data_IF_699006956289
#
_entry.id   IF_699006956289
#
_cell.length_a   1.000
_cell.length_b   1.000
_cell.length_c   1.000
_cell.angle_alpha   90.00
_cell.angle_beta   90.00
_cell.angle_gamma   90.00
#
_symmetry.space_group_name_H-M   'P 1'
#
loop_
_entity.id
_entity.type
_entity.pdbx_description
1 polymer ?
#
# COMPACT_ATOMS: atom_id res chain seq x y z
N UNK A 1 38.55 -15.48 15.80
CA UNK A 1 37.82 -14.53 14.45
C UNK A 1 37.33 -15.53 14.24
N UNK A 2 35.98 -15.30 13.27
CA UNK A 2 35.31 -16.48 12.19
C UNK A 2 35.67 -15.41 10.83
N UNK A 3 36.79 -16.26 9.96
CA UNK A 3 36.64 -15.70 8.67
C UNK A 3 35.24 -15.38 7.96
N UNK A 4 34.87 -14.80 7.18
CA UNK A 4 33.98 -14.80 6.62
C UNK A 4 34.25 -14.96 5.01
N UNK A 5 33.82 -16.16 4.87
CA UNK A 5 34.59 -16.39 3.29
C UNK A 5 33.60 -16.11 2.54
N UNK A 6 34.08 -14.73 1.81
CA UNK A 6 33.20 -14.18 0.21
C UNK A 6 33.71 -15.17 -0.88
N UNK A 7 32.60 -16.45 -0.41
CA UNK A 7 32.26 -16.98 -1.71
C UNK A 7 32.86 -16.15 -3.16
N UNK A 8 33.34 -16.33 -4.05
CA UNK A 8 33.87 -16.07 -5.56
C UNK A 8 32.34 -16.28 -6.31
N UNK A 9 31.76 -15.33 -6.78
CA UNK A 9 30.59 -15.18 -7.44
C UNK A 9 31.41 -16.07 -8.93
N UNK A 10 30.40 -17.04 -9.40
CA UNK A 10 30.76 -18.31 -9.90
C UNK A 10 30.37 -17.03 -11.36
N UNK A 11 30.93 -16.66 -12.76
CA UNK A 11 30.49 -16.04 -13.38
C UNK A 11 29.21 -16.81 -14.63
N UNK A 12 28.06 -16.96 -13.93
CA UNK A 12 27.42 -17.68 -15.21
C UNK A 12 25.71 -17.45 -14.85
N UNK A 13 25.24 -16.75 -15.61
CA UNK A 13 23.85 -16.58 -15.45
C UNK A 13 22.41 -16.00 -14.20
N UNK A 14 23.38 -16.12 -13.23
CA UNK A 14 23.04 -15.60 -12.05
C UNK A 14 22.43 -13.98 -12.31
N UNK A 15 21.09 -13.71 -11.88
CA UNK A 15 20.60 -12.40 -11.88
C UNK A 15 20.64 -11.67 -10.95
N UNK A 16 22.00 -10.42 -10.88
CA UNK A 16 22.45 -9.45 -10.24
C UNK A 16 21.70 -8.92 -8.78
N UNK A 17 20.30 -9.07 -9.34
CA UNK A 17 19.31 -8.12 -8.41
C UNK A 17 18.86 -9.30 -7.57
N UNK A 18 19.31 -10.71 -7.84
CA UNK A 18 18.22 -11.83 -6.78
C UNK A 18 19.55 -12.40 -5.83
N UNK A 19 18.94 -11.72 -4.32
CA UNK A 19 19.97 -12.15 -3.63
C UNK A 19 19.38 -13.43 -2.76
N UNK A 20 18.57 -14.05 -2.83
CA UNK A 20 17.42 -14.99 -1.97
C UNK A 20 16.57 -15.72 -3.18
N UNK A 21 16.19 -17.28 -2.53
CA UNK A 21 15.25 -18.05 -3.31
C UNK A 21 13.61 -16.94 -3.80
N UNK A 22 13.34 -17.89 -4.90
CA UNK A 22 12.44 -16.87 -5.29
C UNK A 22 10.81 -17.34 -4.25
N UNK A 23 10.36 -16.18 -4.30
CA UNK A 23 8.40 -16.90 -3.42
C UNK A 23 7.89 -17.32 -4.55
N UNK A 24 7.12 -18.05 -4.82
CA UNK A 24 5.95 -18.44 -6.10
C UNK A 24 5.25 -17.23 -6.21
N UNK A 25 4.96 -16.30 -7.29
CA UNK A 25 4.30 -14.91 -7.97
C UNK A 25 3.04 -15.37 -7.89
N UNK A 26 2.33 -13.82 -7.67
CA UNK A 26 1.17 -14.28 -8.34
C UNK A 26 0.79 -13.89 -9.31
N UNK A 27 1.80 -13.21 -10.58
CA UNK A 27 2.31 -13.33 -11.80
C UNK A 27 2.37 -14.56 -12.08
N UNK A 28 1.85 -15.61 -12.73
CA UNK A 28 2.50 -17.22 -12.62
C UNK A 28 2.88 -17.59 -13.77
N UNK A 29 3.64 -18.53 -14.14
CA UNK A 29 4.55 -19.07 -15.04
C UNK A 29 3.20 -19.35 -16.42
N UNK A 30 3.44 -18.50 -17.23
CA UNK A 30 2.65 -17.98 -18.61
C UNK A 30 1.64 -17.13 -18.64
N UNK A 31 1.61 -16.42 -17.77
CA UNK A 31 0.93 -15.12 -17.91
C UNK A 31 1.96 -13.97 -18.02
N UNK A 32 1.40 -13.29 -19.16
CA UNK A 32 2.16 -11.72 -19.73
C UNK A 32 1.54 -11.02 -18.78
N UNK A 33 2.36 -9.53 -18.25
CA UNK A 33 1.50 -8.31 -17.31
C UNK A 33 2.56 -7.12 -18.54
N UNK A 34 1.67 -6.19 -18.74
CA UNK A 34 2.51 -5.24 -18.84
C UNK A 34 1.64 -4.12 -18.33
N UNK A 35 2.55 -2.63 -18.17
CA UNK A 35 2.24 -2.01 -17.24
C UNK A 35 2.65 -0.59 -18.56
N UNK A 36 1.49 0.23 -19.01
CA UNK A 36 1.56 1.36 -19.88
C UNK A 36 0.98 2.29 -19.87
N UNK A 37 1.58 3.74 -19.59
CA UNK A 37 1.01 4.85 -19.00
C UNK A 37 -0.16 4.54 -18.23
N UNK A 38 0.27 3.72 -17.16
CA UNK A 38 -0.70 3.02 -15.86
C UNK A 38 -1.85 2.05 -16.45
N UNK A 39 -1.70 1.94 -17.78
CA UNK A 39 -2.96 0.80 -17.70
C UNK A 39 -2.45 -0.37 -18.13
N UNK A 40 -3.17 -1.48 -17.53
CA UNK A 40 -2.88 -2.83 -17.47
C UNK A 40 -3.18 -3.36 -18.14
N UNK A 41 -2.17 -4.27 -19.05
CA UNK A 41 -2.97 -5.37 -20.01
C UNK A 41 -1.78 -6.83 -19.76
N UNK A 42 -2.86 -7.74 -19.93
CA UNK A 42 -2.67 -9.23 -19.54
C UNK A 42 -2.90 -10.11 -20.84
N UNK A 43 -1.76 -11.13 -20.77
CA UNK A 43 -2.29 -12.50 -22.17
C UNK A 43 -1.63 -13.69 -21.03
N UNK A 44 -2.10 -14.30 -21.79
CA UNK A 44 -2.39 -15.57 -21.23
C UNK A 44 -1.69 -16.75 -22.17
N UNK A 45 -0.54 -17.90 -21.66
CA UNK A 45 0.07 -18.62 -22.76
C UNK A 45 -1.11 -20.27 -22.14
N UNK A 46 -1.33 -20.91 -23.07
CA UNK A 46 -1.83 -22.04 -22.72
C UNK A 46 -1.03 -23.22 -21.78
N UNK A 47 0.20 -22.65 -20.68
CA UNK A 47 0.30 -23.28 -20.06
C UNK A 47 0.69 -22.60 -18.63
N UNK A 48 -0.47 -21.59 -18.61
CA UNK A 48 -1.40 -21.19 -17.72
C UNK A 48 -1.71 -21.72 -16.46
N UNK A 49 -1.90 -21.91 -15.21
CA UNK A 49 -2.51 -22.47 -14.21
C UNK A 49 -4.14 -21.78 -14.76
N UNK A 50 -4.92 -22.27 -13.71
CA UNK A 50 -6.34 -21.83 -13.81
C UNK A 50 -6.53 -20.86 -12.98
N UNK A 51 -5.49 -20.76 -11.45
CA UNK A 51 -5.91 -19.55 -10.86
C UNK A 51 -4.80 -17.90 -11.41
N UNK A 52 -3.72 -18.17 -12.06
CA UNK A 52 -2.97 -17.20 -12.41
C UNK A 52 -3.85 -16.80 -13.94
N UNK A 53 -4.71 -17.57 -14.48
CA UNK A 53 -6.10 -17.17 -15.12
C UNK A 53 -6.56 -16.11 -14.79
N UNK A 54 -7.25 -16.23 -13.17
CA UNK A 54 -8.18 -15.67 -13.04
C UNK A 54 -7.43 -14.94 -12.43
N UNK A 55 -6.57 -14.81 -11.94
CA UNK A 55 -5.53 -13.16 -11.30
C UNK A 55 -5.62 -12.27 -12.70
N UNK A 56 -4.91 -12.55 -13.81
CA UNK A 56 -4.27 -11.95 -15.00
C UNK A 56 -5.94 -10.97 -15.70
N UNK A 57 -7.35 -12.23 -15.29
CA UNK A 57 -8.25 -11.47 -15.52
C UNK A 57 -8.68 -10.66 -14.84
N UNK A 58 -8.43 -10.60 -13.15
CA UNK A 58 -8.66 -9.57 -12.60
C UNK A 58 -7.83 -8.09 -12.74
N UNK A 59 -6.87 -8.52 -13.03
CA UNK A 59 -5.50 -7.12 -13.31
C UNK A 59 -5.84 -6.90 -15.06
N UNK A 60 -6.24 -7.63 -15.73
CA UNK A 60 -6.90 -7.17 -16.97
C UNK A 60 -7.82 -5.50 -17.75
N UNK A 61 -6.72 -4.76 -18.04
CA UNK A 61 -7.42 -3.55 -18.34
C UNK A 61 -8.03 -2.75 -16.80
N UNK A 62 -7.33 -3.39 -16.21
CA UNK A 62 -6.75 -2.08 -14.87
C UNK A 62 -6.19 -1.07 -15.16
N UNK A 63 -6.13 0.26 -14.14
CA UNK A 63 -5.46 0.97 -14.06
C UNK A 63 -4.41 1.15 -12.67
N UNK A 64 -2.98 0.69 -12.94
CA UNK A 64 -1.91 0.77 -11.87
C UNK A 64 -2.06 2.81 -11.54
N UNK A 65 -1.74 2.54 -9.94
CA UNK A 65 -1.18 4.06 -9.62
C UNK A 65 -0.23 3.99 -8.98
N UNK A 66 0.97 4.01 -9.95
CA UNK A 66 2.03 4.41 -10.25
C UNK A 66 2.84 5.13 -9.13
N UNK A 67 3.59 5.14 -8.30
CA UNK A 67 3.80 6.14 -7.28
C UNK A 67 3.19 6.03 -6.54
N UNK A 68 2.56 5.44 -5.90
CA UNK A 68 1.21 4.73 -4.59
C UNK A 68 1.30 3.74 -4.27
N UNK A 69 2.45 3.23 -3.88
CA UNK A 69 2.59 1.99 -3.34
C UNK A 69 4.05 1.94 -2.26
N UNK A 70 3.31 1.21 -1.09
CA UNK A 70 3.49 1.24 0.08
C UNK A 70 3.66 -0.24 0.98
N UNK A 71 4.51 -0.46 1.75
CA UNK A 71 5.18 -1.20 2.98
C UNK A 71 3.82 -1.07 3.91
N UNK A 72 2.84 -2.17 4.24
CA UNK A 72 1.68 -2.09 4.79
C UNK A 72 1.76 -3.24 5.49
N UNK A 73 1.85 -3.02 7.11
CA UNK A 73 1.88 -4.39 7.60
C UNK A 73 2.74 -5.57 7.43
N UNK A 74 3.99 -5.01 6.80
CA UNK A 74 5.21 -5.84 6.24
C UNK A 74 5.04 -6.47 5.04
N UNK A 75 3.52 -6.16 3.98
CA UNK A 75 2.74 -6.11 3.14
C UNK A 75 3.33 -5.12 1.87
N UNK A 76 4.65 -5.49 0.67
CA UNK A 76 4.48 -4.87 -0.46
C UNK A 76 3.09 -5.06 -1.13
N UNK A 77 2.47 -3.38 -1.06
CA UNK A 77 1.43 -3.04 -1.33
C UNK A 77 1.10 -2.34 -2.43
N UNK A 78 0.58 -2.63 -3.71
CA UNK A 78 0.03 -2.37 -4.96
C UNK A 78 -1.05 -2.28 -5.32
N UNK A 79 -1.69 -0.39 -5.78
CA UNK A 79 -2.95 -0.38 -5.63
C UNK A 79 -3.22 -0.48 -7.48
N UNK A 80 -4.21 -0.89 -7.74
CA UNK A 80 -5.10 -0.84 -8.69
C UNK A 80 -6.58 -0.43 -9.17
N UNK A 81 -7.15 0.29 -10.40
CA UNK A 81 -8.34 0.39 -10.24
C UNK A 81 -9.24 -0.13 -11.55
N UNK A 82 -10.29 -0.46 -11.43
CA UNK A 82 -11.37 -0.87 -12.52
C UNK A 82 -12.40 0.68 -12.50
N UNK A 83 -12.68 0.80 -13.97
CA UNK A 83 -14.31 2.24 -13.70
C UNK A 83 -15.12 1.29 -14.28
N UNK A 84 -14.61 -0.16 -14.55
CA UNK A 84 -15.98 -0.98 -15.18
C UNK A 84 -16.35 -1.89 -13.82
N UNK A 85 -17.88 -2.84 -14.09
CA UNK A 85 -18.54 -3.18 -12.84
C UNK A 85 -17.49 -5.11 -12.45
N UNK A 86 -17.56 -4.91 -10.89
CA UNK A 86 -16.81 -5.84 -10.64
C UNK A 86 -17.24 -7.48 -10.47
N UNK A 87 -19.05 -7.50 -11.29
CA UNK A 87 -19.28 -8.49 -11.73
C UNK A 87 -18.92 -9.66 -12.39
N UNK A 88 -17.78 -9.27 -13.64
CA UNK A 88 -17.55 -10.51 -14.49
C UNK A 88 -16.10 -10.95 -13.43
N UNK A 89 -15.45 -10.38 -12.89
CA UNK A 89 -14.22 -10.33 -12.32
C UNK A 89 -14.73 -11.49 -10.99
N UNK A 90 -15.64 -10.77 -10.01
CA UNK A 90 -15.82 -11.69 -8.84
C UNK A 90 -16.54 -13.03 -9.31
N UNK A 91 -17.82 -13.29 -10.44
CA UNK A 91 -17.86 -14.49 -11.15
C UNK A 91 -16.76 -15.24 -11.46
N UNK A 92 -15.40 -14.78 -11.93
CA UNK A 92 -14.30 -15.51 -12.71
C UNK A 92 -13.44 -16.13 -11.37
N UNK A 93 -13.49 -15.33 -10.10
CA UNK A 93 -13.29 -15.85 -8.99
C UNK A 93 -14.04 -16.58 -7.95
N UNK A 94 -15.12 -16.63 -8.43
CA UNK A 94 -16.39 -17.61 -7.67
C UNK A 94 -16.45 -16.80 -6.44
N UNK A 95 -16.56 -15.53 -5.56
CA UNK A 95 -16.19 -14.85 -4.82
C UNK A 95 -17.11 -13.87 -4.74
N UNK A 96 -18.06 -13.59 -4.08
CA UNK A 96 -18.93 -12.25 -3.86
C UNK A 96 -18.50 -11.47 -2.96
N UNK A 97 -17.97 -12.20 -1.73
CA UNK A 97 -17.51 -11.24 -0.32
C UNK A 97 -17.03 -12.43 0.44
N UNK A 98 -16.02 -11.50 1.43
CA UNK A 98 -15.05 -12.79 2.20
C UNK A 98 -14.07 -13.09 1.40
N UNK A 99 -13.27 -14.42 2.35
CA UNK A 99 -11.68 -14.74 1.47
C UNK A 99 -11.71 -15.67 1.08
N UNK A 100 -11.01 -16.47 0.01
CA UNK A 100 -10.71 -17.58 -0.32
C UNK A 100 -9.86 -17.65 -0.67
N UNK A 101 -8.61 -18.86 -0.56
CA UNK A 101 -7.51 -19.66 -1.21
C UNK A 101 -7.69 -19.83 -2.29
N UNK A 102 -6.94 -20.02 -2.91
CA UNK A 102 -6.91 -20.36 -4.75
C UNK A 102 -5.64 -21.82 -4.22
N UNK A 103 -6.28 -22.69 -5.28
CA UNK A 103 -5.17 -23.84 -4.89
C UNK A 103 -3.82 -23.57 -5.40
N UNK A 104 -3.16 -22.77 -5.79
CA UNK A 104 -1.97 -22.00 -5.91
C UNK A 104 -1.15 -21.53 -4.43
N UNK A 105 -2.22 -21.18 -3.96
CA UNK A 105 -2.08 -20.79 -2.26
C UNK A 105 -2.41 -19.29 -2.15
N UNK A 106 -2.64 -18.81 -3.17
CA UNK A 106 -2.90 -17.41 -3.13
C UNK A 106 -4.35 -16.53 -2.76
N UNK A 107 -4.03 -15.50 -1.59
CA UNK A 107 -5.37 -15.55 -0.74
C UNK A 107 -6.45 -14.17 -1.96
N UNK A 108 -7.36 -14.73 -1.76
CA UNK A 108 -7.88 -13.34 -2.26
C UNK A 108 -9.03 -12.92 -1.04
N UNK A 109 -9.35 -11.66 -0.74
CA UNK A 109 -10.24 -10.94 -0.08
C UNK A 109 -11.31 -10.07 -0.73
N UNK A 110 -12.43 -9.93 -0.93
CA UNK A 110 -13.23 -9.44 -1.43
C UNK A 110 -14.23 -8.73 -0.26
N UNK A 111 -14.13 -6.75 -0.38
CA UNK A 111 -14.92 -6.12 0.64
C UNK A 111 -16.00 -5.65 -0.14
N UNK A 112 -17.05 -5.48 -0.08
CA UNK A 112 -17.85 -4.50 -1.01
C UNK A 112 -18.60 -3.84 0.13
N UNK A 113 -18.97 -2.47 -0.59
CA UNK A 113 -19.59 -1.68 0.41
C UNK A 113 -20.72 -0.52 -0.79
N UNK A 114 -21.62 0.26 -0.30
CA UNK A 114 -22.50 0.58 -1.01
C UNK A 114 -22.85 2.23 0.00
N UNK A 115 -22.49 3.46 -0.65
CA UNK A 115 -22.77 4.68 -0.13
C UNK A 115 -23.65 5.38 -1.52
N UNK A 116 -23.57 6.34 -1.01
CA UNK A 116 -25.01 7.62 -1.88
C UNK A 116 -24.18 8.88 -1.81
N UNK A 117 -23.69 8.92 -3.01
CA UNK A 117 -22.86 9.90 -3.33
C UNK A 117 -23.65 10.49 -4.27
N UNK A 118 -23.73 11.93 -4.04
CA UNK A 118 -24.57 12.82 -5.02
C UNK A 118 -26.06 12.19 -5.32
N UNK A 119 -27.07 11.57 -4.15
CA UNK A 119 -28.08 11.10 -4.03
C UNK A 119 -27.91 9.80 -5.11
N UNK A 120 -27.06 9.78 -5.89
CA UNK A 120 -27.19 8.14 -6.43
C UNK A 120 -26.62 7.19 -5.74
N UNK A 121 -27.06 5.95 -5.40
CA UNK A 121 -26.31 4.87 -4.99
C UNK A 121 -25.31 4.18 -5.41
N UNK A 122 -24.16 4.68 -5.06
CA UNK A 122 -22.77 3.48 -5.64
C UNK A 122 -22.22 2.33 -4.96
N UNK A 123 -22.06 1.13 -6.00
CA UNK A 123 -21.36 0.35 -4.83
C UNK A 123 -20.15 0.04 -5.61
N UNK A 124 -19.07 -0.32 -4.59
CA UNK A 124 -17.67 -0.36 -4.31
C UNK A 124 -17.30 -2.05 -4.09
N UNK A 125 -16.59 -2.26 -4.96
CA UNK A 125 -15.79 -3.27 -4.20
C UNK A 125 -13.93 -2.77 -4.08
N UNK A 126 -13.63 -3.98 -3.63
CA UNK A 126 -12.10 -4.09 -3.18
C UNK A 126 -11.86 -5.57 -3.28
N UNK A 127 -11.05 -5.91 -4.53
CA UNK A 127 -10.61 -7.53 -4.56
C UNK A 127 -9.03 -6.75 -4.15
N UNK A 128 -8.90 -7.68 -2.97
CA UNK A 128 -7.05 -8.02 -2.74
C UNK A 128 -6.69 -9.35 -2.99
N UNK A 129 -5.56 -9.41 -4.23
CA UNK A 129 -5.10 -10.60 -4.25
C UNK A 129 -3.68 -10.58 -3.58
N UNK A 130 -3.73 -11.70 -1.99
CA UNK A 130 -2.40 -11.73 -1.69
C UNK A 130 -1.25 -13.23 -1.99
N UNK A 131 -0.01 -12.83 -1.97
CA UNK A 131 0.64 -13.94 -1.75
C UNK A 131 2.08 -13.98 -1.18
N UNK A 132 2.17 -14.54 0.34
CA UNK A 132 3.82 -13.96 0.94
C UNK A 132 3.49 -12.73 1.19
N UNK A 133 4.25 -11.95 0.87
CA UNK A 133 4.57 -10.61 1.57
C UNK A 133 4.19 -9.75 0.35
N UNK A 134 3.11 -10.23 -1.00
CA UNK A 134 2.74 -9.11 -2.30
C UNK A 134 1.03 -9.51 -1.49
N UNK A 135 0.85 -7.60 -2.08
CA UNK A 135 -0.44 -7.50 -1.69
C UNK A 135 -0.91 -6.65 -3.09
N UNK A 136 -1.92 -7.07 -3.94
CA UNK A 136 -2.46 -6.36 -5.14
C UNK A 136 -3.56 -6.15 -4.79
N UNK A 137 -4.14 -5.08 -4.76
CA UNK A 137 -6.17 -4.36 -4.44
C UNK A 137 -6.39 -3.63 -5.99
N UNK A 138 -7.21 -4.46 -6.47
CA UNK A 138 -7.91 -3.89 -7.69
C UNK A 138 -9.30 -3.28 -6.68
N UNK A 139 -9.46 -2.32 -6.93
CA UNK A 139 -10.63 -1.40 -6.73
C UNK A 139 -11.96 -0.98 -7.78
N UNK A 140 -13.35 -1.08 -7.40
CA UNK A 140 -14.50 -0.92 -8.41
C UNK A 140 -15.17 0.72 -7.88
N UNK A 141 -15.74 0.41 -8.94
CA UNK A 141 -16.61 1.43 -8.15
C UNK A 141 -16.48 3.18 -8.12
N UNK A 142 -15.15 3.64 -8.49
CA UNK A 142 -14.65 5.24 -8.04
C UNK A 142 -13.75 5.37 -9.18
N UNK A 143 -13.62 6.59 -9.26
CA UNK A 143 -12.66 7.39 -9.91
C UNK A 143 -11.09 6.79 -10.12
N UNK A 144 -10.42 7.24 -10.39
CA UNK A 144 -9.04 7.26 -10.13
C UNK A 144 -8.60 8.39 -9.29
N UNK A 145 -9.22 10.16 -9.50
CA UNK A 145 -8.83 10.46 -8.63
C UNK A 145 -9.37 10.53 -6.76
N UNK A 146 -10.58 9.76 -6.92
CA UNK A 146 -11.24 9.12 -5.80
C UNK A 146 -9.76 8.43 -4.93
N UNK A 147 -9.79 7.76 -6.23
CA UNK A 147 -8.85 6.49 -5.26
C UNK A 147 -7.55 6.87 -4.82
N UNK A 148 -7.12 7.69 -5.71
CA UNK A 148 -5.51 8.64 -5.23
C UNK A 148 -5.85 8.95 -3.96
N UNK A 149 -6.84 9.85 -3.85
CA UNK A 149 -7.33 10.52 -2.70
C UNK A 149 -7.07 9.77 -1.59
N UNK A 150 -8.11 8.59 -1.66
CA UNK A 150 -8.48 8.09 -0.34
C UNK A 150 -6.71 6.97 -0.40
N UNK A 151 -5.80 7.05 -0.87
CA UNK A 151 -4.72 6.03 -0.72
C UNK A 151 -3.82 7.04 -0.18
N UNK A 152 -3.46 8.07 -0.55
CA UNK A 152 -2.85 9.33 0.61
C UNK A 152 -3.23 9.71 1.48
N UNK A 153 -4.88 9.70 1.71
CA UNK A 153 -5.37 9.63 3.40
C UNK A 153 -4.90 8.87 4.07
N UNK A 154 -5.03 7.60 3.79
CA UNK A 154 -4.52 6.20 4.42
C UNK A 154 -3.19 6.25 4.51
N UNK A 155 -2.20 6.77 3.84
CA UNK A 155 -1.01 6.81 4.00
C UNK A 155 -0.55 7.94 5.19
N UNK A 156 -1.31 9.34 4.87
CA UNK A 156 -1.01 10.23 6.05
C UNK A 156 -1.72 9.68 7.26
N UNK A 157 -2.76 9.41 7.68
CA UNK A 157 -2.56 8.56 8.68
C UNK A 157 -2.00 7.60 9.21
N UNK A 158 -1.53 6.60 8.77
CA UNK A 158 0.03 5.96 9.42
C UNK A 158 0.84 6.85 9.39
N UNK A 159 1.34 7.82 8.39
CA UNK A 159 2.57 8.36 9.04
C UNK A 159 2.43 9.63 9.95
N UNK A 160 1.17 9.74 10.11
CA UNK A 160 0.84 10.47 11.43
C UNK A 160 0.67 9.54 12.85
N UNK A 161 -0.09 8.52 12.52
CA UNK A 161 -0.07 7.75 13.98
C UNK A 161 1.55 7.26 14.14
N UNK A 162 2.26 7.15 13.39
CA UNK A 162 3.47 6.58 13.22
C UNK A 162 4.59 7.67 14.15
N UNK A 163 4.20 8.74 13.69
CA UNK A 163 5.03 10.00 14.21
C UNK A 163 4.85 10.16 15.70
N UNK A 164 3.08 10.14 15.83
CA UNK A 164 2.73 10.46 17.29
C UNK A 164 3.48 9.47 18.46
N UNK A 165 3.62 7.94 17.96
CA UNK A 165 4.09 6.91 18.88
C UNK A 165 5.32 7.07 18.35
N UNK A 166 6.17 7.26 17.46
CA UNK A 166 7.80 7.43 17.93
C UNK A 166 7.88 8.70 19.53
N UNK A 167 7.42 10.09 18.59
CA UNK A 167 7.52 10.73 20.08
C UNK A 167 7.21 10.38 21.30
N UNK A 168 6.20 10.43 20.99
CA UNK A 168 5.70 9.70 22.71
C UNK A 168 6.70 8.67 23.06
N UNK A 169 7.11 7.80 22.85
CA UNK A 169 8.30 6.74 23.04
C UNK A 169 9.59 7.59 23.37
N UNK A 170 10.21 8.75 22.34
CA UNK A 170 11.15 9.46 23.02
C UNK A 170 10.66 10.27 24.15
N UNK A 171 9.60 10.95 24.41
CA UNK A 171 9.68 11.87 25.54
C UNK A 171 9.70 10.42 26.72
N UNK A 172 9.11 9.45 26.27
CA UNK A 172 9.45 8.43 27.56
C UNK A 172 10.49 8.10 27.98
N UNK A 173 11.60 7.77 26.95
CA UNK A 173 13.25 7.64 26.66
C UNK A 173 13.78 8.86 27.45
N UNK A 174 13.22 9.98 27.57
CA UNK A 174 14.03 10.82 27.91
C UNK A 174 15.31 11.21 27.41
N UNK A 175 14.58 11.12 25.52
CA UNK A 175 15.25 11.49 24.47
C UNK A 175 15.28 13.04 24.02
N UNK A 176 16.02 13.94 23.52
CA UNK A 176 15.30 14.88 22.33
C UNK A 176 14.29 14.32 21.82
N UNK A 177 13.23 15.17 21.78
CA UNK A 177 11.58 15.22 20.93
C UNK A 177 12.21 15.72 19.82
N UNK A 178 11.43 15.63 18.49
CA UNK A 178 11.52 16.16 17.02
C UNK A 178 11.27 17.79 17.33
N UNK A 179 10.37 17.93 18.44
CA UNK A 179 10.60 19.31 19.08
C UNK A 179 10.46 19.55 21.07
N UNK A 180 10.91 20.77 20.96
CA UNK A 180 10.97 21.08 22.13
C UNK A 180 9.19 21.52 22.84
N UNK A 181 9.02 19.82 23.29
CA UNK A 181 7.86 19.93 24.30
C UNK A 181 8.12 20.89 25.82
N UNK A 182 6.50 21.89 26.20
CA UNK A 182 7.20 21.95 27.18
C UNK A 182 6.44 21.33 28.42
N UNK A 183 6.85 21.27 29.71
CA UNK A 183 6.14 19.95 30.45
C UNK A 183 4.67 19.27 31.51
N UNK A 184 4.10 20.50 30.36
CA UNK A 184 2.94 20.10 30.21
C UNK A 184 2.48 19.39 29.17
N UNK A 185 3.17 19.37 27.85
CA UNK A 185 2.90 19.09 26.55
C UNK A 185 3.31 17.65 26.70
N UNK A 186 4.58 17.40 27.63
CA UNK A 186 5.13 16.12 27.25
C UNK A 186 4.04 15.33 28.61
N UNK A 187 3.64 15.68 29.12
CA UNK A 187 2.59 14.64 30.19
C UNK A 187 1.15 14.63 29.02
N UNK A 188 0.96 16.09 28.60
CA UNK A 188 -0.38 15.06 27.78
C UNK A 188 0.18 14.06 26.57
N UNK A 189 1.43 14.25 25.86
CA UNK A 189 1.91 13.40 24.79
C UNK A 189 1.70 11.90 25.75
N UNK A 190 2.34 11.63 27.00
CA UNK A 190 2.35 10.44 27.46
C UNK A 190 1.23 9.69 27.31
N UNK A 191 -0.09 11.24 28.00
CA UNK A 191 -0.91 10.49 28.70
C UNK A 191 -2.33 10.24 27.31
N UNK A 192 -2.14 11.10 26.58
CA UNK A 192 -3.07 11.16 25.41
C UNK A 192 -2.41 10.54 24.32
N UNK A 193 -1.47 10.16 23.80
CA UNK A 193 -0.60 10.05 22.61
C UNK A 193 -0.13 10.98 21.47
N UNK A 194 -0.72 12.67 21.96
CA UNK A 194 -0.98 13.43 21.43
C UNK A 194 -0.76 14.85 22.25
N UNK A 195 -0.46 15.76 21.22
CA UNK A 195 -0.55 17.68 22.45
C UNK A 195 -1.57 18.09 21.22
N UNK A 196 -2.16 18.80 22.54
CA UNK A 196 -3.76 19.59 22.05
C UNK A 196 -3.33 20.32 21.47
N UNK A 197 -4.06 21.41 19.87
CA UNK A 197 -3.23 22.52 19.37
C UNK A 197 -2.42 22.07 18.54
N UNK A 198 -1.84 20.87 18.47
CA UNK A 198 -0.86 20.77 17.18
C UNK A 198 -1.22 19.61 16.31
N UNK A 199 -0.65 19.54 15.06
CA UNK A 199 -1.28 18.53 14.18
C UNK A 199 0.36 18.39 13.12
N UNK A 200 -0.10 17.24 12.76
CA UNK A 200 1.06 16.64 11.61
C UNK A 200 0.55 17.07 10.22
N UNK A 201 2.23 17.96 9.72
CA UNK A 201 2.05 18.33 8.17
C UNK A 201 3.61 17.61 7.83
N UNK A 202 3.53 17.25 6.34
CA UNK A 202 4.59 17.11 5.49
C UNK A 202 5.55 18.28 5.41
N UNK A 203 6.85 17.64 5.96
CA UNK A 203 7.87 18.44 5.31
C UNK A 203 8.35 19.18 4.41
N UNK A 204 8.37 17.68 3.28
CA UNK A 204 8.65 17.60 1.89
C UNK A 204 6.99 16.84 1.49
N UNK A 205 6.66 17.59 0.21
CA UNK A 205 5.37 17.87 -0.42
C UNK A 205 5.20 16.15 -0.91
N UNK A 206 4.11 15.61 -0.84
CA UNK A 206 3.50 14.27 -0.96
C UNK A 206 3.21 14.49 -2.45
N UNK A 207 2.83 15.57 -2.92
CA UNK A 207 2.24 15.60 -4.76
C UNK A 207 3.44 15.63 -5.23
N UNK A 208 4.90 15.84 -4.45
CA UNK A 208 6.32 15.54 -5.49
C UNK A 208 6.86 14.34 -5.08
N UNK A 209 6.88 13.95 -3.60
CA UNK A 209 7.28 13.04 -3.20
C UNK A 209 6.34 11.69 -2.69
N UNK A 210 5.56 11.44 -3.72
CA UNK A 210 4.16 10.32 -3.25
C UNK A 210 4.78 9.24 -2.26
N UNK A 211 6.10 8.92 -2.58
CA UNK A 211 6.31 7.71 -1.92
C UNK A 211 7.12 7.88 -0.71
N UNK A 212 7.06 9.02 0.00
CA UNK A 212 6.82 9.46 1.28
C UNK A 212 5.54 9.50 2.08
N UNK A 213 4.76 9.86 1.53
CA UNK A 213 3.66 9.79 1.99
C UNK A 213 2.66 9.26 3.61
N UNK A 214 3.32 7.67 3.94
CA UNK A 214 3.26 7.43 4.85
C UNK A 214 4.59 7.31 5.87
N UNK A 215 5.52 8.11 5.82
CA UNK A 215 6.38 8.22 6.22
C UNK A 215 6.21 8.90 7.55
N UNK A 216 6.78 8.25 8.29
CA UNK A 216 6.93 9.60 10.00
C UNK A 216 7.92 10.30 9.88
N UNK A 217 8.92 10.35 9.34
CA UNK A 217 10.09 10.99 9.31
C UNK A 217 9.60 12.43 8.47
N UNK A 218 8.84 12.33 7.30
CA UNK A 218 8.51 13.20 6.57
C UNK A 218 7.12 14.24 7.40
N UNK A 219 7.04 14.05 8.54
CA UNK A 219 5.74 14.46 9.53
C UNK A 219 6.71 15.48 10.50
N UNK A 220 6.05 16.68 10.92
CA UNK A 220 6.75 17.77 11.74
C UNK A 220 5.52 18.36 12.46
N UNK A 221 5.26 18.85 13.61
CA UNK A 221 4.61 19.23 14.34
C UNK A 221 4.52 20.36 14.51
N UNK A 222 3.14 20.74 14.11
CA UNK A 222 2.61 22.64 14.18
C UNK A 222 1.90 22.91 15.31
N UNK A 223 1.74 24.09 15.15
CA UNK A 223 0.58 25.00 15.76
C UNK A 223 -0.45 25.48 14.52
N UNK A 224 -1.28 25.49 14.59
CA UNK A 224 -2.20 26.36 13.66
C UNK A 224 -1.12 27.62 13.56
N UNK A 225 -0.69 28.49 14.00
CA UNK A 225 -0.24 29.91 14.45
C UNK A 225 0.87 29.93 13.62
N UNK A 226 1.21 28.84 13.12
CA UNK A 226 2.85 28.26 12.64
C UNK A 226 3.02 27.69 11.22
N UNK A 227 1.19 27.57 10.64
CA UNK A 227 1.15 27.25 9.38
C UNK A 227 1.38 28.70 8.52
N UNK A 228 1.95 28.38 7.49
CA UNK A 228 2.20 29.48 6.46
C UNK A 228 3.26 30.56 6.72
N UNK A 229 4.15 30.54 7.87
CA UNK A 229 5.44 31.22 8.37
C UNK A 229 6.75 30.78 7.79
N UNK A 230 6.18 29.78 6.61
CA UNK A 230 7.38 29.83 5.74
C UNK A 230 7.72 30.76 4.50
#
# INVERSE_FOLDING_TARGET
MAEVQVSRRKSGGEKSWLWFATVKSLIGKGVMLAVNQGKVQTNVLNIANEDCIKVAAVLNNAYYLENLHFTVEGKDTHYFIKTTSPESDLGTLRLTSGRKALENGINVTVSQSTTVVNGRTRRFADVEMQYGALALHVRYGMTLDEEKARILEQARQRALSSAWAREQQRVRDGEEGARLWTEGEKRQLLSAGKVQGYDGYYVLSVEQYPELADSANNIQFLRQSEIGKR
#
